data_IF_098837873979
#
_entry.id   IF_098837873979
#
_cell.length_a   1.000
_cell.length_b   1.000
_cell.length_c   1.000
_cell.angle_alpha   90.00
_cell.angle_beta   90.00
_cell.angle_gamma   90.00
#
_symmetry.space_group_name_H-M   'P 1'
#
loop_
_entity.id
_entity.type
_entity.pdbx_description
1 polymer ?
#
# COMPACT_ATOMS: atom_id res chain seq x y z
N UNK A 1 16.38 -7.24 -0.60
CA UNK A 1 17.21 -5.55 -1.52
C UNK A 1 18.39 -5.52 -1.20
N UNK A 2 18.76 -4.93 0.31
CA UNK A 2 19.90 -4.31 0.31
C UNK A 2 21.16 -5.36 0.31
N UNK A 3 20.86 -6.34 0.67
CA UNK A 3 22.25 -7.69 0.21
C UNK A 3 22.50 -7.71 -1.32
N UNK A 4 21.57 -7.98 -2.07
CA UNK A 4 21.42 -8.30 -3.31
C UNK A 4 22.25 -7.04 -3.67
N UNK A 5 21.78 -5.78 -3.52
CA UNK A 5 22.73 -4.36 -3.77
C UNK A 5 24.29 -4.64 -3.52
N UNK A 6 24.36 -4.78 -2.08
CA UNK A 6 25.56 -4.01 -1.84
C UNK A 6 26.69 -6.07 -1.89
N UNK A 7 26.69 -6.65 -2.49
CA UNK A 7 26.68 -8.08 -2.94
C UNK A 7 27.13 -7.55 -4.45
N UNK A 8 26.35 -6.67 -5.23
CA UNK A 8 26.12 -6.80 -6.58
C UNK A 8 27.30 -5.21 -6.63
N UNK A 9 27.47 -4.39 -5.35
CA UNK A 9 28.23 -3.47 -5.55
C UNK A 9 29.83 -3.78 -5.24
N UNK A 10 29.82 -4.65 -4.34
CA UNK A 10 30.93 -5.19 -4.52
C UNK A 10 31.70 -6.59 -5.40
N UNK A 11 30.43 -7.45 -5.96
CA UNK A 11 30.90 -8.16 -7.34
C UNK A 11 30.66 -7.03 -8.55
N UNK A 12 30.45 -6.05 -8.77
CA UNK A 12 30.47 -5.03 -9.88
C UNK A 12 31.65 -4.05 -9.48
N UNK A 13 31.84 -4.08 -8.45
CA UNK A 13 33.22 -3.14 -8.18
C UNK A 13 35.30 -3.80 -7.91
N UNK A 14 34.53 -5.01 -7.79
CA UNK A 14 35.31 -6.22 -7.44
C UNK A 14 35.76 -6.64 -8.73
N UNK A 15 35.36 -6.78 -9.36
CA UNK A 15 35.10 -6.83 -11.27
C UNK A 15 35.66 -5.99 -11.92
N UNK A 16 35.23 -4.88 -11.90
CA UNK A 16 35.81 -3.74 -12.33
C UNK A 16 37.32 -2.75 -11.96
N UNK A 17 37.60 -3.71 -10.80
CA UNK A 17 38.42 -3.56 -10.04
C UNK A 17 39.51 -4.40 -10.88
N UNK A 18 39.28 -5.21 -11.62
CA UNK A 18 40.28 -6.11 -12.12
C UNK A 18 40.17 -5.83 -13.38
N UNK A 19 38.97 -5.34 -14.07
CA UNK A 19 38.51 -4.76 -15.90
C UNK A 19 38.09 -3.46 -15.64
N UNK A 20 38.85 -2.84 -14.92
CA UNK A 20 37.84 -1.04 -15.11
C UNK A 20 38.33 -0.40 -16.45
N UNK A 21 38.84 -1.06 -16.97
CA UNK A 21 39.21 -0.39 -18.42
C UNK A 21 38.32 -0.86 -19.47
N UNK A 22 37.79 -2.32 -19.30
CA UNK A 22 36.85 -2.86 -20.02
C UNK A 22 35.02 -2.23 -19.75
N UNK A 23 34.64 -2.28 -18.60
CA UNK A 23 33.67 -0.94 -18.10
C UNK A 23 33.98 0.02 -18.83
N UNK A 24 34.82 1.00 -18.76
CA UNK A 24 35.04 1.99 -19.07
C UNK A 24 35.15 2.23 -20.67
N UNK A 25 35.70 1.32 -21.17
CA UNK A 25 35.62 1.07 -22.96
C UNK A 25 34.11 1.16 -23.61
N UNK A 26 33.40 0.18 -22.54
CA UNK A 26 32.00 -0.17 -23.13
C UNK A 26 31.66 1.38 -22.79
N UNK A 27 31.52 1.83 -21.71
CA UNK A 27 30.82 3.40 -21.53
C UNK A 27 30.99 4.83 -22.33
N UNK A 28 32.37 4.56 -23.01
CA UNK A 28 32.91 5.13 -23.78
C UNK A 28 32.78 5.46 -25.30
N UNK A 29 32.27 4.10 -25.79
CA UNK A 29 32.56 3.60 -26.89
C UNK A 29 33.34 3.87 -27.86
N UNK A 30 34.71 3.43 -27.05
CA UNK A 30 35.83 3.24 -27.60
C UNK A 30 36.71 1.82 -27.33
N UNK A 31 36.38 1.18 -28.41
CA UNK A 31 36.60 -0.15 -28.40
C UNK A 31 38.71 0.04 -28.18
N UNK A 32 39.14 -0.02 -27.11
CA UNK A 32 40.66 0.03 -26.73
C UNK A 32 40.72 -1.29 -25.44
N UNK A 33 40.40 -2.29 -25.74
CA UNK A 33 41.05 -3.36 -24.68
C UNK A 33 42.10 -3.98 -24.51
N UNK A 34 42.08 -3.94 -23.44
CA UNK A 34 43.65 -3.99 -22.62
C UNK A 34 44.03 -5.13 -22.09
N UNK A 35 44.69 -6.36 -22.76
CA UNK A 35 44.83 -7.95 -22.95
C UNK A 35 45.40 -7.64 -21.45
N UNK A 36 44.75 -9.44 -20.27
CA UNK A 36 45.30 -9.46 -19.58
C UNK A 36 45.93 -10.56 -20.35
N UNK A 37 47.50 -10.71 -19.37
CA UNK A 37 48.46 -11.30 -19.14
C UNK A 37 48.46 -12.84 -19.24
N UNK A 38 47.58 -13.48 -18.71
CA UNK A 38 47.00 -14.72 -18.99
C UNK A 38 46.30 -15.27 -20.22
N UNK A 39 45.80 -14.54 -20.82
CA UNK A 39 45.12 -14.42 -22.02
C UNK A 39 46.14 -14.64 -23.45
N UNK A 40 46.79 -14.65 -23.13
CA UNK A 40 48.01 -14.85 -24.26
C UNK A 40 48.61 -16.01 -24.69
N UNK A 41 48.03 -17.43 -23.67
CA UNK A 41 48.51 -18.44 -24.24
C UNK A 41 47.58 -19.45 -24.02
N UNK A 42 46.37 -19.23 -24.99
CA UNK A 42 45.08 -20.17 -25.07
C UNK A 42 44.83 -20.09 -27.01
N UNK A 43 45.43 -21.02 -27.48
CA UNK A 43 45.15 -21.03 -28.94
C UNK A 43 43.76 -20.18 -29.47
N UNK A 44 43.19 -19.30 -29.95
CA UNK A 44 42.33 -18.51 -29.99
C UNK A 44 41.08 -19.80 -30.74
N UNK A 45 40.86 -20.44 -30.16
CA UNK A 45 39.73 -21.47 -30.76
C UNK A 45 38.44 -20.68 -30.55
N UNK A 46 37.12 -21.33 -31.41
CA UNK A 46 35.92 -20.86 -31.35
C UNK A 46 35.32 -20.96 -30.18
N UNK A 47 35.53 -21.95 -29.27
CA UNK A 47 34.79 -21.75 -27.80
C UNK A 47 35.46 -20.50 -26.66
N UNK A 48 36.34 -20.37 -27.09
CA UNK A 48 36.90 -18.80 -26.56
C UNK A 48 36.11 -17.43 -26.55
N UNK A 49 35.81 -17.33 -28.05
CA UNK A 49 34.67 -16.52 -28.29
C UNK A 49 33.31 -16.99 -28.40
N UNK A 50 32.92 -17.76 -28.42
CA UNK A 50 31.53 -18.16 -27.91
C UNK A 50 31.39 -17.98 -26.02
N UNK A 51 32.80 -17.86 -25.57
CA UNK A 51 32.34 -17.80 -23.90
C UNK A 51 32.25 -16.08 -24.00
N UNK A 52 33.43 -15.13 -24.56
CA UNK A 52 33.25 -14.07 -24.79
C UNK A 52 31.80 -13.81 -24.96
N UNK A 53 31.05 -14.55 -26.03
CA UNK A 53 29.72 -13.77 -26.05
C UNK A 53 28.82 -14.18 -25.05
N UNK A 54 28.58 -15.26 -24.75
CA UNK A 54 28.05 -15.38 -23.71
C UNK A 54 28.08 -14.57 -22.59
N UNK A 55 29.45 -14.04 -22.00
CA UNK A 55 29.13 -13.00 -21.34
C UNK A 55 29.14 -12.22 -21.04
N UNK A 56 29.22 -11.43 -22.36
CA UNK A 56 28.99 -10.05 -22.82
C UNK A 56 27.39 -9.68 -23.13
N UNK A 57 26.65 -10.68 -23.74
CA UNK A 57 25.43 -10.87 -23.49
C UNK A 57 24.53 -10.98 -22.11
N UNK A 58 25.17 -11.68 -21.00
CA UNK A 58 24.98 -11.94 -19.99
C UNK A 58 25.16 -10.34 -19.12
N UNK A 59 26.41 -9.72 -19.49
CA UNK A 59 26.59 -8.21 -18.71
C UNK A 59 25.34 -7.21 -19.24
N UNK A 60 25.23 -7.51 -20.91
CA UNK A 60 24.07 -6.20 -21.15
C UNK A 60 22.99 -6.96 -20.80
N UNK A 61 22.13 -8.15 -20.67
CA UNK A 61 20.82 -8.29 -20.25
C UNK A 61 21.13 -7.66 -18.90
N UNK A 62 22.39 -8.35 -17.89
CA UNK A 62 21.79 -7.35 -16.32
C UNK A 62 22.27 -5.94 -16.35
N UNK A 63 23.30 -4.74 -17.40
CA UNK A 63 23.08 -3.64 -17.30
C UNK A 63 21.66 -3.11 -18.44
N UNK A 64 20.99 -3.92 -18.67
CA UNK A 64 19.84 -3.19 -19.54
C UNK A 64 18.79 -3.70 -18.61
N UNK A 65 19.02 -4.40 -17.57
CA UNK A 65 17.77 -4.71 -16.44
C UNK A 65 17.76 -3.83 -15.38
N UNK A 66 19.29 -3.75 -14.94
CA UNK A 66 19.95 -3.23 -13.87
C UNK A 66 20.00 -1.45 -13.71
N UNK A 67 20.49 -1.37 -14.46
CA UNK A 67 20.55 0.21 -15.46
C UNK A 67 19.12 1.15 -14.77
N UNK A 68 18.00 0.81 -15.28
CA UNK A 68 16.72 1.91 -14.89
C UNK A 68 16.96 1.54 -13.19
N UNK A 69 16.68 0.54 -12.91
CA UNK A 69 16.35 0.72 -10.93
C UNK A 69 17.35 1.06 -10.71
N UNK A 70 19.02 1.02 -10.93
CA UNK A 70 20.01 2.01 -10.31
C UNK A 70 19.74 3.59 -10.44
N UNK A 71 19.60 3.48 -11.96
CA UNK A 71 19.34 5.16 -11.88
C UNK A 71 18.44 5.62 -10.95
N UNK A 72 16.84 5.19 -11.65
CA UNK A 72 16.01 5.07 -10.54
C UNK A 72 16.51 5.50 -9.08
N UNK A 73 17.02 4.58 -8.46
CA UNK A 73 17.50 4.70 -6.62
C UNK A 73 18.54 5.82 -6.30
N UNK A 74 19.46 5.70 -6.74
CA UNK A 74 20.35 6.96 -7.37
C UNK A 74 20.07 8.05 -7.38
N UNK A 75 18.75 8.73 -8.74
CA UNK A 75 18.36 10.17 -8.94
C UNK A 75 17.11 10.30 -7.99
N UNK A 76 16.45 9.00 -6.98
CA UNK A 76 15.42 9.67 -6.27
C UNK A 76 15.82 9.42 -4.97
N UNK A 77 15.64 8.14 -3.97
CA UNK A 77 16.07 7.94 -2.93
C UNK A 77 17.23 8.44 -2.37
N UNK A 78 18.49 7.80 -3.15
CA UNK A 78 19.72 8.42 -2.59
C UNK A 78 20.03 9.88 -2.33
N UNK A 79 19.74 10.66 -3.84
CA UNK A 79 19.47 11.56 -3.84
C UNK A 79 18.93 12.49 -2.86
N UNK A 80 17.47 11.83 -2.64
CA UNK A 80 17.23 12.63 -1.52
C UNK A 80 17.91 12.58 0.01
N UNK A 81 18.25 11.65 0.10
CA UNK A 81 19.12 11.16 1.81
C UNK A 81 20.05 12.28 1.33
N UNK A 82 20.60 12.59 0.33
CA UNK A 82 22.31 12.81 -0.01
C UNK A 82 21.90 14.32 0.45
N UNK A 83 21.13 14.82 0.09
CA UNK A 83 20.22 16.54 -0.13
C UNK A 83 19.84 16.58 1.20
N UNK A 84 18.80 16.28 2.35
CA UNK A 84 17.79 16.70 3.08
C UNK A 84 18.49 15.96 4.44
N UNK A 85 19.36 14.74 4.05
CA UNK A 85 20.30 13.63 5.41
C UNK A 85 18.57 12.88 5.63
N UNK A 86 18.88 12.43 7.22
CA UNK A 86 18.13 11.33 7.81
C UNK A 86 17.20 11.90 8.83
N UNK A 87 15.97 12.40 8.37
CA UNK A 87 15.00 13.48 9.62
C UNK A 87 14.17 12.42 10.52
N UNK A 88 14.38 13.33 11.31
CA UNK A 88 12.81 12.45 12.44
C UNK A 88 11.94 11.95 11.69
N UNK A 89 11.12 12.61 11.10
CA UNK A 89 9.96 13.12 10.88
C UNK A 89 10.28 12.78 9.00
N UNK A 90 9.76 11.38 8.52
CA UNK A 90 9.58 11.61 6.81
C UNK A 90 8.61 11.79 6.64
N UNK A 91 8.36 12.68 5.21
CA UNK A 91 7.61 13.10 4.81
C UNK A 91 7.21 11.78 3.26
N UNK A 92 6.38 11.34 3.26
CA UNK A 92 6.15 10.07 2.50
C UNK A 92 4.96 10.45 1.64
N UNK A 93 5.13 10.94 0.10
CA UNK A 93 3.95 10.40 -0.88
C UNK A 93 4.19 9.61 -1.65
N UNK A 94 3.10 9.09 -2.03
CA UNK A 94 2.54 7.48 -2.65
C UNK A 94 1.36 7.78 -3.45
N UNK A 95 1.62 7.28 -4.93
CA UNK A 95 1.02 7.29 -6.37
C UNK A 95 0.76 6.08 -6.68
N UNK A 96 -0.16 6.00 -6.98
CA UNK A 96 -0.93 4.15 -7.37
C UNK A 96 -0.38 4.25 -9.15
N UNK A 97 0.96 3.73 -9.39
CA UNK A 97 1.43 3.44 -11.18
C UNK A 97 1.95 2.15 -11.23
N UNK A 98 2.07 1.55 -12.30
CA UNK A 98 2.50 0.64 -12.69
C UNK A 98 1.15 -0.69 -13.06
N UNK A 99 2.32 -1.74 -14.02
CA UNK A 99 1.09 -3.00 -13.72
C UNK A 99 -0.18 -2.95 -13.22
N UNK A 100 0.23 -2.98 -12.03
CA UNK A 100 -0.97 -3.50 -10.66
C UNK A 100 -1.87 -2.43 -10.73
N UNK A 101 -1.75 -1.32 -11.01
CA UNK A 101 -2.70 -0.69 -11.11
C UNK A 101 -3.41 -0.58 -12.65
N UNK A 102 -2.02 -0.76 -14.02
CA UNK A 102 -3.41 -0.71 -15.19
C UNK A 102 -3.80 -1.53 -14.87
N UNK A 103 -3.42 -3.30 -14.66
CA UNK A 103 -4.77 -4.45 -13.69
C UNK A 103 -5.96 -3.83 -13.23
N UNK A 104 -6.28 -2.91 -12.32
CA UNK A 104 -7.13 -2.83 -11.65
C UNK A 104 -8.01 -1.73 -12.37
N UNK A 105 -7.70 -0.80 -13.10
CA UNK A 105 -8.15 -0.12 -14.43
C UNK A 105 -8.85 -0.67 -15.24
N UNK A 106 -8.10 -2.01 -15.50
CA UNK A 106 -8.92 -3.19 -16.45
C UNK A 106 -10.40 -4.11 -16.03
N UNK A 107 -10.60 -3.83 -14.67
CA UNK A 107 -11.78 -4.08 -14.04
C UNK A 107 -13.04 -3.47 -14.43
N UNK A 108 -14.16 -4.02 -14.04
CA UNK A 108 -15.72 -3.51 -14.50
C UNK A 108 -15.19 -2.73 -13.34
N UNK A 109 -15.99 -1.47 -12.90
CA UNK A 109 -16.39 0.06 -12.50
C UNK A 109 -16.78 -0.64 -10.82
N UNK A 110 -17.25 -1.53 -10.57
CA UNK A 110 -17.64 -1.64 -8.92
C UNK A 110 -16.57 -2.86 -8.28
N UNK A 111 -15.95 -3.44 -9.59
CA UNK A 111 -14.84 -4.40 -9.08
C UNK A 111 -13.88 -3.54 -8.57
N UNK A 112 -13.36 -2.37 -9.55
CA UNK A 112 -12.51 -1.53 -9.46
C UNK A 112 -12.50 -0.65 -8.49
N UNK A 113 -13.83 -0.28 -7.62
CA UNK A 113 -13.63 0.33 -6.59
C UNK A 113 -13.30 -0.57 -5.26
N UNK A 114 -13.74 -1.53 -5.15
CA UNK A 114 -13.83 -2.86 -4.42
C UNK A 114 -12.14 -2.76 -4.16
N UNK A 115 -11.38 -2.87 -5.18
CA UNK A 115 -10.12 -3.37 -5.29
C UNK A 115 -9.41 -2.13 -4.80
N UNK A 116 -9.92 -0.86 -5.59
CA UNK A 116 -8.91 0.16 -5.18
C UNK A 116 -9.06 0.40 -3.46
N UNK A 117 -10.15 0.25 -3.01
CA UNK A 117 -10.73 0.79 -1.53
C UNK A 117 -9.86 -0.76 -0.39
N UNK A 118 -9.70 -2.19 -1.03
CA UNK A 118 -9.11 -2.52 -0.23
C UNK A 118 -7.65 -2.15 -0.01
N UNK A 119 -7.11 -1.76 -1.42
CA UNK A 119 -5.84 -1.35 -1.89
C UNK A 119 -5.18 -0.66 -0.83
N UNK A 120 -6.59 1.05 -0.27
CA UNK A 120 -5.84 2.13 0.10
C UNK A 120 -5.81 1.92 1.47
N UNK A 121 -7.36 0.94 1.88
CA UNK A 121 -7.04 0.59 3.32
C UNK A 121 -5.95 -0.54 3.92
N UNK A 122 -5.50 -1.26 3.19
CA UNK A 122 -4.33 -1.77 3.36
C UNK A 122 -2.72 -0.64 3.79
N UNK A 123 -3.01 0.37 2.32
CA UNK A 123 -1.79 1.38 2.72
C UNK A 123 -1.93 2.25 3.15
N UNK A 124 -3.12 2.89 4.02
CA UNK A 124 -3.41 3.64 5.43
C UNK A 124 -2.94 2.61 6.55
N UNK A 125 -3.17 1.29 6.25
CA UNK A 125 -2.97 0.95 7.62
C UNK A 125 -2.09 1.10 8.45
N UNK A 126 -2.43 1.19 10.13
CA UNK A 126 -1.47 1.74 11.14
C UNK A 126 -0.38 0.75 11.36
N UNK A 127 -0.78 -1.03 11.40
CA UNK A 127 0.31 -1.56 11.28
C UNK A 127 1.46 -1.57 10.33
N UNK A 128 0.69 -1.57 8.96
CA UNK A 128 2.12 -1.05 7.54
C UNK A 128 2.86 -0.19 7.96
N UNK A 129 1.70 1.34 8.16
CA UNK A 129 2.69 2.30 8.45
C UNK A 129 3.72 2.16 9.75
N UNK A 130 3.24 2.02 11.08
CA UNK A 130 4.71 1.74 12.01
C UNK A 130 5.62 0.69 11.85
N UNK A 131 4.90 -0.45 10.83
CA UNK A 131 5.60 -1.65 10.78
C UNK A 131 6.85 -1.32 10.07
N UNK A 132 6.69 -0.31 8.72
CA UNK A 132 7.69 -0.21 8.00
C UNK A 132 8.16 1.43 7.67
N UNK A 133 9.27 1.69 7.38
CA UNK A 133 10.11 3.01 7.51
C UNK A 133 9.43 3.04 6.25
N UNK A 134 9.57 4.71 5.60
CA UNK A 134 9.60 5.63 4.22
C UNK A 134 9.33 5.12 3.14
N UNK A 135 10.69 4.34 2.78
CA UNK A 135 10.84 3.80 1.89
C UNK A 135 10.64 2.38 1.79
N UNK A 136 10.08 1.52 2.33
CA UNK A 136 9.20 0.19 2.82
C UNK A 136 7.87 0.18 2.67
N UNK A 137 7.29 1.52 2.54
CA UNK A 137 5.76 1.92 2.44
C UNK A 137 5.72 1.55 0.88
N UNK A 138 6.36 0.99 -0.14
CA UNK A 138 6.07 0.69 -1.41
C UNK A 138 5.37 -0.49 -1.26
N UNK A 139 3.77 -0.48 -1.97
CA UNK A 139 3.03 -1.84 -1.85
C UNK A 139 2.28 -1.34 -3.34
N UNK A 140 2.85 -2.33 -3.95
CA UNK A 140 1.80 -1.75 -5.18
C UNK A 140 0.05 -2.38 -5.21
N UNK A 141 -0.65 -1.30 -5.75
CA UNK A 141 0.01 -0.33 -6.87
C UNK A 141 0.94 1.14 -6.11
N UNK A 142 0.84 1.09 -5.02
CA UNK A 142 1.15 2.63 -4.31
C UNK A 142 3.08 2.45 -4.65
N UNK A 143 3.42 3.19 -5.26
CA UNK A 143 4.79 3.91 -5.58
C UNK A 143 4.96 4.62 -4.62
N UNK A 144 6.49 5.11 -4.95
CA UNK A 144 6.97 6.49 -3.81
C UNK A 144 7.02 7.58 -4.87
N UNK A 145 6.59 8.63 -4.75
CA UNK A 145 6.71 9.97 -5.57
C UNK A 145 7.76 10.72 -4.58
N UNK A 146 9.00 10.90 -5.20
CA UNK A 146 9.87 11.53 -4.40
C UNK A 146 10.16 13.08 -4.48
N UNK A 147 9.31 13.69 -6.50
CA UNK A 147 9.23 14.95 -6.68
C UNK A 147 8.57 15.74 -5.50
N UNK A 148 7.37 14.84 -4.85
CA UNK A 148 6.51 15.92 -4.07
C UNK A 148 6.77 15.28 -2.68
N UNK A 149 7.81 14.15 -1.89
CA UNK A 149 8.45 14.51 -0.98
C UNK A 149 9.67 15.88 -0.67
N UNK A 150 10.43 15.50 -2.13
CA UNK A 150 11.08 16.80 -2.27
C UNK A 150 10.59 17.95 -1.75
N UNK A 151 9.77 18.43 -2.50
CA UNK A 151 8.64 19.89 -2.53
C UNK A 151 8.71 20.06 -1.11
N UNK A 152 7.86 18.98 -0.67
CA UNK A 152 7.54 18.95 0.74
C UNK A 152 8.49 19.72 1.42
N UNK A 153 9.65 18.83 1.66
CA UNK A 153 11.07 19.37 2.09
C UNK A 153 11.87 20.61 1.95
N UNK A 154 11.28 20.97 0.82
CA UNK A 154 12.02 22.12 0.37
C UNK A 154 10.71 23.40 0.86
N UNK A 155 9.28 23.06 1.11
CA UNK A 155 8.89 23.92 1.99
C UNK A 155 8.72 24.27 3.19
N UNK A 156 9.32 23.00 3.98
CA UNK A 156 9.83 23.12 5.70
C UNK A 156 10.88 23.98 5.34
N UNK A 157 11.89 23.60 4.52
CA UNK A 157 13.11 24.14 4.95
C UNK A 157 13.08 25.78 4.67
N UNK A 158 11.76 26.21 3.94
CA UNK A 158 11.86 27.71 3.42
C UNK A 158 11.15 28.25 4.96
N UNK A 159 10.34 27.31 5.74
CA UNK A 159 9.83 28.19 6.94
C UNK A 159 8.31 27.96 6.85
N UNK A 160 8.02 27.77 5.60
CA UNK A 160 6.05 28.09 5.05
C UNK A 160 5.43 27.15 5.69
N UNK A 161 5.90 25.77 6.48
CA UNK A 161 5.35 24.59 6.62
C UNK A 161 6.24 23.89 7.51
N UNK A 162 5.42 23.47 8.63
CA UNK A 162 5.81 22.30 9.81
C UNK A 162 5.76 21.32 9.41
N UNK A 163 6.71 20.38 9.39
CA UNK A 163 6.84 19.26 9.22
C UNK A 163 5.79 17.97 10.25
N UNK A 164 5.89 18.52 11.32
CA UNK A 164 4.61 18.01 12.26
C UNK A 164 3.24 18.24 11.98
N UNK A 165 3.06 19.25 11.01
CA UNK A 165 2.03 19.09 11.03
C UNK A 165 1.40 18.59 9.44
N UNK A 166 1.99 17.53 8.88
CA UNK A 166 1.89 16.54 8.23
C UNK A 166 1.01 15.60 8.63
N UNK A 167 -0.20 15.47 8.39
CA UNK A 167 -0.77 14.28 8.88
C UNK A 167 -0.94 13.52 7.32
N UNK A 168 -1.80 12.12 7.71
CA UNK A 168 -1.84 10.98 6.36
C UNK A 168 -3.11 11.73 6.19
N UNK A 169 -2.75 12.01 4.84
CA UNK A 169 -3.97 12.02 3.91
C UNK A 169 -4.20 11.28 2.84
N UNK A 170 -5.15 11.13 2.24
CA UNK A 170 -5.36 10.42 0.95
C UNK A 170 -6.36 11.58 -0.22
N UNK A 171 -5.57 11.27 -1.16
CA UNK A 171 -6.11 12.81 -2.38
C UNK A 171 -6.20 12.04 -3.50
N UNK A 172 -8.09 12.78 -3.92
CA UNK A 172 -8.90 11.78 -4.94
C UNK A 172 -8.88 12.95 -6.01
N UNK A 173 -8.95 12.99 -7.07
CA UNK A 173 -9.73 14.09 -8.05
C UNK A 173 -11.02 13.09 -8.42
N UNK A 174 -12.29 14.02 -7.85
CA UNK A 174 -13.28 13.70 -8.45
C UNK A 174 -13.81 13.92 -9.90
N UNK A 175 -14.91 13.56 -10.52
CA UNK A 175 -15.73 13.57 -11.88
C UNK A 175 -15.21 14.81 -12.48
N UNK A 176 -15.03 15.93 -11.51
CA UNK A 176 -14.39 17.31 -12.28
C UNK A 176 -13.46 18.00 -11.77
N UNK A 177 -12.42 17.02 -11.94
CA UNK A 177 -10.93 17.53 -11.62
C UNK A 177 -10.58 17.99 -10.53
N UNK A 178 -11.54 18.57 -9.60
CA UNK A 178 -10.66 18.75 -8.47
C UNK A 178 -10.63 18.20 -7.41
N UNK A 179 -9.72 18.52 -6.37
CA UNK A 179 -9.27 17.57 -5.27
C UNK A 179 -9.75 17.41 -3.94
N UNK A 180 -10.41 16.15 -3.83
CA UNK A 180 -11.02 16.04 -2.32
C UNK A 180 -9.77 14.84 -1.84
N UNK A 181 -9.67 15.71 -0.34
CA UNK A 181 -9.17 14.38 0.34
C UNK A 181 -9.90 13.93 1.37
N UNK A 182 -9.71 12.46 1.55
CA UNK A 182 -10.34 11.28 2.10
C UNK A 182 -9.56 11.24 3.58
N UNK A 183 -9.82 11.30 5.10
CA UNK A 183 -9.29 11.55 5.90
C UNK A 183 -9.27 9.74 6.19
N UNK A 184 -9.00 8.98 5.68
CA UNK A 184 -9.42 7.47 5.86
C UNK A 184 -8.58 6.95 7.05
N UNK A 185 -7.87 7.54 7.61
CA UNK A 185 -6.96 7.04 9.01
C UNK A 185 -7.85 7.24 10.02
N UNK A 186 -8.95 8.34 10.44
CA UNK A 186 -9.66 8.82 11.06
C UNK A 186 -10.85 7.56 11.55
N UNK A 187 -11.07 6.35 10.59
CA UNK A 187 -11.58 5.11 10.87
C UNK A 187 -10.65 4.22 11.10
N UNK A 188 -9.88 4.36 11.31
CA UNK A 188 -8.46 3.42 11.66
C UNK A 188 -8.29 3.46 13.61
N UNK A 189 -8.87 3.98 14.15
CA UNK A 189 -8.51 3.96 15.43
C UNK A 189 -8.72 2.58 15.94
N UNK A 190 -8.08 1.56 17.10
CA UNK A 190 -8.06 0.47 17.08
C UNK A 190 -8.87 0.78 18.54
N UNK A 191 -9.55 1.39 18.50
CA UNK A 191 -10.51 1.22 19.19
C UNK A 191 -11.94 1.40 19.20
N UNK A 192 -12.25 2.46 17.50
CA UNK A 192 -13.15 1.86 16.83
C UNK A 192 -12.96 0.65 15.96
N UNK A 193 -11.97 0.16 15.45
CA UNK A 193 -11.95 -1.42 14.84
C UNK A 193 -12.14 -2.17 15.95
N UNK A 194 -11.82 -2.21 17.28
CA UNK A 194 -11.95 -3.04 18.03
C UNK A 194 -13.81 -3.32 18.52
N UNK A 195 -14.39 -1.96 18.88
CA UNK A 195 -15.44 -1.70 18.91
C UNK A 195 -16.30 -2.50 17.43
N UNK A 196 -16.17 -2.31 16.44
CA UNK A 196 -16.31 -2.20 15.39
C UNK A 196 -16.60 -3.66 14.80
N UNK A 197 -15.54 -4.48 15.27
CA UNK A 197 -15.60 -6.17 15.36
C UNK A 197 -16.31 -6.48 16.58
N UNK A 198 -16.24 -6.32 17.64
CA UNK A 198 -17.30 -6.65 18.24
C UNK A 198 -19.11 -6.43 18.08
N UNK A 199 -19.26 -5.35 17.94
CA UNK A 199 -20.41 -5.07 16.69
C UNK A 199 -21.05 -5.66 15.78
N UNK A 200 -19.89 -6.42 15.01
CA UNK A 200 -20.17 -7.02 13.93
C UNK A 200 -20.44 -8.23 14.41
N UNK A 201 -19.60 -9.08 15.61
CA UNK A 201 -19.88 -10.32 16.11
C UNK A 201 -21.85 -10.37 17.07
N UNK A 202 -22.17 -9.19 17.79
CA UNK A 202 -23.27 -9.09 18.11
C UNK A 202 -24.36 -8.88 16.60
N UNK A 203 -24.32 -8.42 15.94
CA UNK A 203 -25.22 -8.18 14.75
C UNK A 203 -25.35 -9.33 14.75
N UNK A 204 -24.17 -10.67 14.02
CA UNK A 204 -24.63 -12.00 13.44
C UNK A 204 -24.70 -12.76 14.53
N UNK A 205 -24.87 -12.81 15.79
CA UNK A 205 -25.46 -13.37 16.89
C UNK A 205 -26.89 -13.13 17.01
N UNK A 206 -27.21 -11.57 16.74
CA UNK A 206 -28.65 -11.81 16.99
C UNK A 206 -29.38 -12.73 15.33
N UNK A 207 -28.63 -12.34 14.47
CA UNK A 207 -29.27 -13.03 12.98
C UNK A 207 -29.12 -14.55 13.03
N UNK A 208 -28.33 -15.18 13.76
CA UNK A 208 -28.29 -16.40 14.27
C UNK A 208 -29.45 -17.45 15.02
N UNK A 209 -29.71 -16.36 16.03
CA UNK A 209 -30.36 -16.39 16.78
C UNK A 209 -32.21 -16.04 16.23
N UNK A 210 -32.05 -14.85 15.74
CA UNK A 210 -33.63 -15.05 14.92
C UNK A 210 -33.78 -15.58 13.76
N UNK A 211 -32.97 -16.21 13.14
CA UNK A 211 -33.05 -17.39 12.11
C UNK A 211 -32.99 -18.90 12.91
N UNK A 212 -32.48 -19.38 14.04
CA UNK A 212 -32.95 -20.29 14.96
C UNK A 212 -34.29 -20.53 15.18
N UNK A 213 -35.15 -19.06 15.54
CA UNK A 213 -36.57 -19.25 16.27
C UNK A 213 -37.25 -18.89 14.80
N UNK A 214 -36.89 -19.37 13.58
CA UNK A 214 -37.63 -19.58 12.49
C UNK A 214 -38.04 -18.10 11.34
N UNK A 215 -37.36 -17.06 12.45
CA UNK A 215 -37.75 -15.34 11.36
C UNK A 215 -36.82 -15.22 10.29
N UNK A 216 -37.04 -16.01 9.22
CA UNK A 216 -36.38 -15.58 8.21
C UNK A 216 -36.08 -14.49 7.69
N UNK A 217 -37.44 -14.35 6.78
CA UNK A 217 -38.11 -13.24 6.84
C UNK A 217 -37.78 -11.67 7.22
N UNK A 218 -37.66 -12.02 8.68
CA UNK A 218 -37.24 -10.64 9.16
C UNK A 218 -35.95 -10.36 9.24
N UNK A 219 -34.87 -11.45 9.03
CA UNK A 219 -33.66 -11.60 9.14
C UNK A 219 -32.89 -10.87 7.85
N UNK A 220 -33.97 -11.08 6.92
CA UNK A 220 -33.61 -10.73 5.06
C UNK A 220 -34.22 -9.00 5.01
N UNK A 221 -35.35 -8.61 5.96
CA UNK A 221 -35.82 -7.51 5.99
C UNK A 221 -34.86 -6.20 6.76
N UNK A 222 -34.36 -6.97 8.08
CA UNK A 222 -32.92 -6.29 8.41
C UNK A 222 -31.35 -6.05 7.74
N UNK A 223 -31.20 -7.05 7.01
CA UNK A 223 -30.27 -6.98 6.11
C UNK A 223 -30.60 -5.78 4.54
N UNK A 224 -31.37 -5.95 4.28
CA UNK A 224 -31.75 -5.34 3.23
C UNK A 224 -31.75 -3.72 4.16
N UNK A 225 -32.79 -3.47 5.58
CA UNK A 225 -32.21 -1.92 5.86
C UNK A 225 -31.11 -1.42 5.83
N UNK A 226 -29.87 -2.39 6.72
CA UNK A 226 -28.53 -2.40 6.92
C UNK A 226 -27.77 -1.98 5.23
N UNK A 227 -28.04 -2.83 4.28
CA UNK A 227 -27.56 -2.33 3.20
C UNK A 227 -27.92 -1.09 2.41
N UNK A 228 -29.06 -0.98 2.30
CA UNK A 228 -29.74 0.49 2.04
C UNK A 228 -29.13 1.83 2.34
N UNK A 229 -28.57 1.42 4.24
CA UNK A 229 -28.49 2.64 4.88
C UNK A 229 -27.10 2.60 4.52
N UNK A 230 -26.03 1.70 4.16
CA UNK A 230 -24.78 1.72 3.62
C UNK A 230 -24.40 2.56 2.59
N UNK A 231 -25.31 2.54 1.82
CA UNK A 231 -25.38 3.04 0.36
C UNK A 231 -25.45 4.48 0.77
N UNK A 232 -26.46 4.88 1.54
CA UNK A 232 -26.89 6.23 2.47
C UNK A 232 -25.72 7.04 2.83
N UNK A 233 -25.36 5.90 3.92
CA UNK A 233 -23.87 6.70 4.76
C UNK A 233 -22.70 6.81 3.99
N UNK A 234 -22.35 6.31 2.59
CA UNK A 234 -21.56 6.47 1.40
C UNK A 234 -21.57 7.58 0.92
N UNK A 235 -22.79 8.28 1.10
CA UNK A 235 -22.80 9.48 0.12
C UNK A 235 -23.12 10.98 1.15
N UNK A 236 -23.53 10.63 2.29
CA UNK A 236 -23.68 11.60 3.67
C UNK A 236 -22.22 12.28 3.82
N UNK A 237 -21.89 13.02 3.86
CA UNK A 237 -20.59 13.79 4.74
C UNK A 237 -20.66 14.22 6.10
N UNK A 238 -21.66 13.59 6.76
CA UNK A 238 -21.90 14.07 7.96
C UNK A 238 -22.13 12.48 8.72
N UNK A 239 -21.87 12.07 9.55
CA UNK A 239 -21.98 10.68 9.78
C UNK A 239 -22.85 10.54 11.67
N UNK A 240 -22.85 11.79 11.68
CA UNK A 240 -24.02 11.65 12.69
C UNK A 240 -25.64 11.78 12.81
N UNK A 241 -26.32 12.22 12.03
CA UNK A 241 -27.80 12.65 11.86
C UNK A 241 -28.32 10.97 11.11
N UNK A 242 -27.13 10.13 10.17
CA UNK A 242 -27.32 9.11 9.13
C UNK A 242 -27.24 7.59 10.67
N UNK A 243 -26.51 7.91 11.51
CA UNK A 243 -26.35 6.64 12.46
C UNK A 243 -27.90 6.81 13.76
N UNK A 244 -28.30 8.15 13.50
CA UNK A 244 -29.26 7.82 14.68
C UNK A 244 -30.82 7.83 13.57
N UNK A 245 -31.06 7.79 12.49
CA UNK A 245 -32.00 7.05 11.78
C UNK A 245 -31.78 6.00 11.64
N UNK A 246 -30.33 5.14 11.56
CA UNK A 246 -30.67 3.60 11.61
C UNK A 246 -30.74 3.34 12.76
N UNK A 247 -30.75 3.67 13.62
CA UNK A 247 -31.01 3.01 14.94
C UNK A 247 -32.17 3.12 15.23
N UNK A 248 -32.91 4.00 14.96
CA UNK A 248 -34.61 4.33 14.79
C UNK A 248 -35.32 3.58 14.35
N UNK A 249 -34.89 3.19 12.93
CA UNK A 249 -35.37 2.25 11.51
C UNK A 249 -35.07 0.96 11.72
N UNK A 250 -34.22 0.46 12.82
CA UNK A 250 -33.93 -0.69 13.25
C UNK A 250 -34.70 -0.52 14.60
N UNK A 251 -34.71 -0.33 15.26
CA UNK A 251 -36.02 0.04 16.83
C UNK A 251 -37.50 -0.05 15.84
N UNK A 252 -37.94 0.66 15.33
CA UNK A 252 -38.87 0.75 14.77
C UNK A 252 -39.65 -0.91 14.24
N UNK A 253 -38.25 -1.55 12.97
CA UNK A 253 -38.58 -2.66 12.56
C UNK A 253 -38.59 -3.93 13.81
N UNK A 254 -38.24 -3.67 15.05
CA UNK A 254 -37.86 -4.57 16.15
C UNK A 254 -39.62 -4.81 16.66
N UNK A 255 -39.80 -3.25 16.74
CA UNK A 255 -41.37 -3.03 17.57
C UNK A 255 -42.15 -3.67 16.67
N UNK A 256 -42.39 -3.08 15.33
CA UNK A 256 -43.71 -3.63 14.74
C UNK A 256 -43.66 -5.19 14.40
N UNK A 257 -42.58 -6.01 14.85
CA UNK A 257 -42.40 -7.69 14.95
C UNK A 257 -43.02 -8.07 16.44
N UNK A 258 -43.08 -7.05 17.32
CA UNK A 258 -43.06 -7.34 19.25
C UNK A 258 -42.15 -7.99 19.66
N UNK A 259 -40.95 -7.45 18.93
CA UNK A 259 -39.48 -7.81 18.99
C UNK A 259 -38.76 -6.83 20.25
N UNK A 260 -38.66 -7.11 21.81
CA UNK A 260 -37.31 -6.35 22.47
C UNK A 260 -35.66 -6.23 21.68
N UNK A 261 -36.01 -5.39 20.82
CA UNK A 261 -34.06 -4.99 20.79
C UNK A 261 -33.56 -4.98 21.71
N UNK A 262 -33.82 -3.88 22.80
CA UNK A 262 -33.12 -3.53 23.96
C UNK A 262 -33.00 -5.02 24.77
N UNK A 263 -33.86 -5.72 25.09
CA UNK A 263 -33.11 -6.84 25.68
C UNK A 263 -32.44 -8.00 25.26
N UNK A 264 -32.87 -8.07 23.43
CA UNK A 264 -31.52 -8.83 22.13
C UNK A 264 -30.53 -8.83 22.36
N UNK A 265 -30.05 -7.05 21.98
CA UNK A 265 -29.20 -6.47 21.83
C UNK A 265 -28.14 -6.87 23.54
N UNK A 266 -28.74 -6.30 25.02
CA UNK A 266 -27.96 -7.08 26.29
C UNK A 266 -27.20 -8.28 25.93
N UNK A 267 -28.69 -9.29 25.93
CA UNK A 267 -27.87 -10.54 25.70
C UNK A 267 -26.65 -10.59 24.70
N UNK A 268 -26.68 -9.90 23.34
CA UNK A 268 -25.74 -10.57 22.29
C UNK A 268 -24.47 -9.76 23.09
N UNK A 269 -24.69 -8.62 23.46
CA UNK A 269 -23.51 -7.66 24.06
C UNK A 269 -22.43 -8.62 25.08
N UNK A 270 -23.55 -9.36 25.95
CA UNK A 270 -23.12 -10.40 27.25
C UNK A 270 -22.32 -11.37 27.00
N UNK A 271 -23.25 -12.26 25.39
CA UNK A 271 -21.88 -13.29 24.91
C UNK A 271 -21.17 -13.18 24.17
N UNK A 272 -21.08 -12.05 23.50
CA UNK A 272 -20.00 -11.60 22.40
C UNK A 272 -18.65 -11.14 23.40
N UNK A 273 -18.87 -10.85 24.68
CA UNK A 273 -18.11 -10.50 25.61
C UNK A 273 -17.72 -11.92 26.62
N UNK A 274 -18.91 -12.72 26.58
CA UNK A 274 -18.43 -14.31 27.00
C UNK A 274 -17.39 -15.12 26.08
N UNK A 275 -17.44 -15.08 24.39
CA UNK A 275 -16.19 -15.73 23.29
C UNK A 275 -15.44 -15.05 23.40
N UNK A 276 -15.21 -13.14 23.86
CA UNK A 276 -14.28 -12.55 23.85
C UNK A 276 -13.20 -12.92 25.07
N UNK A 277 -13.95 -13.57 26.13
CA UNK A 277 -13.06 -13.75 27.53
C UNK A 277 -12.61 -15.31 27.77
N UNK A 278 -13.30 -16.38 26.63
CA UNK A 278 -13.17 -17.69 26.89
C UNK A 278 -11.28 -17.75 26.88
N UNK A 279 -10.61 -18.29 27.29
CA UNK A 279 -9.21 -19.18 27.14
C UNK A 279 -9.40 -20.19 26.26
N UNK A 280 -8.41 -19.78 24.59
CA UNK A 280 -8.16 -20.77 23.75
C UNK A 280 -7.61 -22.05 24.25
#
# INVERSE_FOLDING_TARGET
MYTIVAAFTFFFFGRAGKNFYVVFALMLNNFYYVESVASIKLKNGFWSWCWRLIVASFDYYMLSTLWPLLRTFITSHLWLRLRYGFRQTEVVFRVPTGRAYDNMMALPPAQFNEALQASLTHATSRQFLVGKTGFNTRSPPWNLCYTASTDAYHLANSGQFDLNNWELSVWQKNEYQQWTVWEAWKHQDPTVSAKALILIKQILFLQEKLLAEGREEFVGKWDAVLVEQRNRVSVASEMTPAVEQLVESVNNLFKEEGLDFGELWLEAISEAYRIQNQPA
#
